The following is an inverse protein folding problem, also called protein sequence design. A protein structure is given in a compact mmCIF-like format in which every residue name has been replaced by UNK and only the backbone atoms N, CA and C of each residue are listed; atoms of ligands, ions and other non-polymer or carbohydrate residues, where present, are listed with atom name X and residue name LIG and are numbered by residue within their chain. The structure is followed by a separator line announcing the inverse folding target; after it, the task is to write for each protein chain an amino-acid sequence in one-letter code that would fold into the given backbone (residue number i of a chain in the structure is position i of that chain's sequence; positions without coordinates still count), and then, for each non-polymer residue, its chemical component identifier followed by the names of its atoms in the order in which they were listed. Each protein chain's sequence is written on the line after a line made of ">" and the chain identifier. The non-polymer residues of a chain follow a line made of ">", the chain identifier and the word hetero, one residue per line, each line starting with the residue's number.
data_IF_330420642554
#
_entry.id   IF_330420642554
#
_cell.length_a   1.000
_cell.length_b   1.000
_cell.length_c   1.000
_cell.angle_alpha   90.00
_cell.angle_beta   90.00
_cell.angle_gamma   90.00
#
_symmetry.space_group_name_H-M   'P 1'
#
loop_
_entity.id
_entity.type
_entity.pdbx_description
1 polymer ?
#
# COMPACT_ATOMS: atom_id res chain seq x y z
N UNK A 1 -16.59 -12.22 15.52
CA UNK A 1 -15.59 -11.86 14.11
C UNK A 1 -14.36 -12.96 13.89
N UNK A 2 -14.98 -13.65 12.86
CA UNK A 2 -14.09 -14.98 12.54
C UNK A 2 -12.73 -14.76 11.84
N UNK A 3 -11.80 -14.95 11.56
CA UNK A 3 -10.04 -14.82 11.22
C UNK A 3 -10.43 -14.23 9.93
N UNK A 4 -10.99 -14.85 8.92
CA UNK A 4 -11.10 -14.39 7.25
C UNK A 4 -11.57 -12.98 7.65
N UNK A 5 -12.32 -11.97 8.26
CA UNK A 5 -12.11 -10.90 7.60
C UNK A 5 -11.25 -10.03 8.49
N UNK A 6 -10.03 -10.45 8.66
CA UNK A 6 -8.90 -9.79 9.42
C UNK A 6 -7.75 -9.87 8.08
N UNK A 7 -7.76 -11.43 7.83
CA UNK A 7 -6.94 -11.39 6.73
C UNK A 7 -6.95 -10.61 5.07
N UNK A 8 -8.30 -10.19 5.29
CA UNK A 8 -8.46 -9.61 3.69
C UNK A 8 -8.65 -8.34 3.89
N UNK A 9 -7.92 -7.47 4.85
CA UNK A 9 -7.61 -5.98 5.34
C UNK A 9 -6.24 -5.88 4.89
N UNK A 10 -4.93 -6.68 4.82
CA UNK A 10 -3.61 -6.30 4.94
C UNK A 10 -3.07 -5.47 3.54
N UNK A 11 -4.32 -5.48 2.72
CA UNK A 11 -3.77 -4.96 1.34
C UNK A 11 -4.27 -3.58 1.58
N UNK A 12 -4.63 -3.17 2.33
CA UNK A 12 -5.48 -1.64 2.34
C UNK A 12 -4.00 -0.72 3.00
N UNK A 13 -3.18 -0.95 3.77
CA UNK A 13 -1.52 -0.59 3.93
C UNK A 13 -1.41 -0.27 2.60
N UNK A 14 -1.15 -1.55 2.24
CA UNK A 14 -0.46 -1.69 0.22
C UNK A 14 -0.93 -0.24 -0.28
N UNK A 15 -2.48 -0.49 0.07
CA UNK A 15 -3.10 0.63 -0.92
C UNK A 15 -2.71 2.18 -0.80
N UNK A 16 -3.01 2.60 1.06
CA UNK A 16 -1.83 3.54 1.19
C UNK A 16 -1.07 4.43 0.41
N UNK A 17 -0.08 3.09 0.80
CA UNK A 17 1.08 3.16 0.46
C UNK A 17 1.39 4.07 -1.13
N UNK A 18 0.45 2.85 -2.10
CA UNK A 18 0.81 3.45 -3.48
C UNK A 18 -0.14 4.98 -3.63
N UNK A 19 -1.18 5.50 -2.76
CA UNK A 19 -1.55 6.87 -2.79
C UNK A 19 -0.91 7.23 -2.75
N UNK A 20 0.56 7.35 -1.63
CA UNK A 20 1.24 8.19 -0.76
C UNK A 20 1.75 9.39 -1.76
N UNK A 21 2.11 8.68 -2.97
CA UNK A 21 3.06 9.28 -4.33
C UNK A 21 2.31 10.16 -4.85
N UNK A 22 0.95 9.93 -5.78
CA UNK A 22 -0.21 10.74 -6.62
C UNK A 22 -0.51 11.79 -5.03
N UNK A 23 -0.84 11.81 -4.05
CA UNK A 23 -0.41 12.70 -3.01
C UNK A 23 0.32 13.78 -2.77
N UNK A 24 1.60 13.04 -2.49
CA UNK A 24 2.65 14.05 -2.30
C UNK A 24 2.54 14.75 -3.85
N UNK A 25 2.50 14.22 -5.04
CA UNK A 25 2.95 14.54 -6.25
C UNK A 25 1.93 16.08 -6.18
N UNK A 26 0.81 15.97 -6.07
CA UNK A 26 -0.55 17.18 -5.58
C UNK A 26 -0.55 17.91 -4.83
N UNK A 27 0.48 17.82 -3.36
CA UNK A 27 1.06 18.82 -2.34
C UNK A 27 2.05 19.40 -3.41
N UNK A 28 3.28 18.98 -3.43
CA UNK A 28 4.25 19.64 -3.99
C UNK A 28 3.94 20.60 -5.11
N UNK A 29 2.79 20.85 -5.89
CA UNK A 29 2.35 21.17 -7.15
C UNK A 29 1.55 22.30 -6.56
N UNK A 30 0.72 22.01 -5.13
CA UNK A 30 -0.31 23.21 -5.14
C UNK A 30 0.14 24.28 -3.66
N UNK A 31 1.28 23.44 -3.29
CA UNK A 31 1.64 24.34 -1.98
C UNK A 31 2.81 25.34 -2.40
N UNK A 32 3.30 26.53 -1.59
CA UNK A 32 4.29 27.39 -1.72
C UNK A 32 5.24 26.63 -1.12
N UNK A 33 6.57 26.89 -1.91
CA UNK A 33 7.99 26.25 -1.47
C UNK A 33 8.30 27.00 -0.13
N UNK A 34 7.68 27.03 1.01
CA UNK A 34 8.14 27.31 2.18
C UNK A 34 7.64 26.32 3.42
N UNK A 35 8.70 26.70 4.10
CA UNK A 35 8.93 25.51 5.32
C UNK A 35 6.89 24.78 5.87
N UNK A 36 6.40 26.09 6.66
CA UNK A 36 4.97 25.77 7.26
C UNK A 36 4.35 25.17 6.14
N UNK A 37 4.09 25.68 4.96
CA UNK A 37 3.44 25.12 3.66
C UNK A 37 3.55 23.79 3.35
N UNK A 38 4.97 23.21 4.00
CA UNK A 38 4.96 22.10 3.33
C UNK A 38 4.83 20.91 4.52
N UNK A 39 4.69 21.70 5.58
CA UNK A 39 4.36 20.47 6.32
C UNK A 39 3.57 19.26 6.51
N UNK A 40 2.55 19.75 5.74
CA UNK A 40 1.27 18.33 4.89
C UNK A 40 2.12 17.54 4.41
N UNK A 41 3.00 18.01 3.07
CA UNK A 41 3.58 16.89 2.20
C UNK A 41 4.84 16.36 2.96
N UNK A 42 5.44 16.67 4.48
CA UNK A 42 6.16 16.21 4.83
C UNK A 42 5.38 14.73 5.61
N UNK A 43 4.46 15.17 6.10
CA UNK A 43 3.63 14.51 6.73
C UNK A 43 3.22 13.03 5.83
N UNK A 44 2.89 13.13 4.61
CA UNK A 44 2.94 12.40 3.79
C UNK A 44 3.79 11.28 3.21
N UNK A 45 4.81 12.22 3.15
CA UNK A 45 6.55 11.50 3.06
C UNK A 45 7.01 10.33 4.34
N UNK A 46 6.62 11.07 5.40
CA UNK A 46 6.50 10.06 6.63
C UNK A 46 6.15 9.12 6.52
N UNK A 47 4.32 8.94 6.48
CA UNK A 47 3.77 8.29 6.31
C UNK A 47 4.22 7.12 5.38
N UNK A 48 4.50 7.87 4.01
CA UNK A 48 4.74 6.31 3.40
C UNK A 48 6.29 5.83 3.83
N UNK A 49 7.25 6.74 4.46
CA UNK A 49 7.82 5.60 4.57
C UNK A 49 7.73 4.77 5.32
N UNK A 50 6.78 4.55 6.98
CA UNK A 50 6.71 4.12 7.68
C UNK A 50 5.83 2.80 7.01
N UNK A 51 5.24 3.37 6.14
CA UNK A 51 4.09 2.04 5.31
C UNK A 51 5.38 1.49 4.41
N UNK A 52 6.38 2.18 4.06
CA UNK A 52 7.07 1.04 3.18
C UNK A 52 8.10 0.07 4.15
N UNK A 53 8.78 0.60 5.12
CA UNK A 53 9.62 0.14 5.88
C UNK A 53 8.40 -1.35 6.72
N UNK A 54 7.01 -1.14 7.16
CA UNK A 54 6.38 -1.86 7.25
C UNK A 54 5.46 -2.95 5.99
N UNK A 55 6.22 -2.50 4.92
CA UNK A 55 5.29 -3.57 3.77
C UNK A 55 5.74 -4.81 3.68
N UNK A 56 6.92 -5.13 4.38
CA UNK A 56 7.30 -6.74 3.72
C UNK A 56 6.48 -7.50 4.71
N UNK A 57 6.01 -6.77 5.80
CA UNK A 57 4.46 -7.19 6.85
C UNK A 57 3.36 -7.89 6.58
N UNK A 58 2.85 -6.34 5.54
CA UNK A 58 1.83 -6.13 4.93
C UNK A 58 1.51 -7.17 3.58
N UNK A 59 2.79 -7.63 2.97
CA UNK A 59 3.31 -8.32 1.95
C UNK A 59 2.76 -9.93 2.17
N UNK A 60 3.54 -10.68 3.55
CA UNK A 60 3.64 -11.44 3.64
C UNK A 60 2.35 -11.82 4.68
N UNK A 61 1.65 -11.35 5.39
CA UNK A 61 -0.07 -11.68 6.22
C UNK A 61 -1.09 -11.33 4.77
N UNK A 62 -1.24 -10.57 3.71
CA UNK A 62 -1.74 -10.88 2.64
C UNK A 62 -1.61 -11.88 1.75
N UNK A 63 -0.10 -12.46 1.39
CA UNK A 63 -0.12 -13.07 0.82
C UNK A 63 -0.39 -14.90 1.46
N UNK A 64 -0.20 -14.70 3.06
CA UNK A 64 -0.72 -15.96 3.51
C UNK A 64 -2.68 -16.14 3.41
N UNK A 65 -2.46 -14.94 3.51
CA UNK A 65 -4.28 -14.95 3.26
C UNK A 65 -4.74 -15.56 1.59
N UNK A 66 -3.92 -15.05 1.33
CA UNK A 66 -4.46 -15.45 -0.40
C UNK A 66 -4.03 -16.55 -0.61
N UNK A 67 -2.86 -17.42 -0.23
CA UNK A 67 -2.94 -18.56 -0.44
C UNK A 67 -3.89 -19.47 0.56
N UNK A 68 -4.13 -19.24 1.69
CA UNK A 68 -5.50 -20.04 2.22
C UNK A 68 -6.90 -19.65 1.25
N UNK A 69 -7.44 -18.94 0.73
CA UNK A 69 -8.21 -18.80 0.36
C UNK A 69 -8.43 -18.27 -1.11
N UNK A 70 -7.48 -18.33 -1.94
CA UNK A 70 -7.41 -17.88 -3.70
C UNK A 70 -6.08 -18.59 -3.70
N UNK A 71 -6.01 -19.36 -5.28
CA UNK A 71 -4.98 -19.81 -5.95
C UNK A 71 -3.61 -18.59 -6.41
N UNK A 72 -3.46 -17.57 -5.70
CA UNK A 72 -2.71 -16.91 -6.25
C UNK A 72 -1.66 -16.35 -4.90
N UNK A 73 -0.36 -16.57 -5.28
CA UNK A 73 0.28 -16.11 -4.43
C UNK A 73 1.94 -15.12 -5.16
N UNK A 74 1.81 -14.08 -4.50
CA UNK A 74 2.23 -12.63 -4.77
C UNK A 74 3.71 -13.18 -4.73
N UNK A 75 4.46 -12.60 -5.83
CA UNK A 75 5.93 -12.74 -6.20
C UNK A 75 6.88 -12.06 -4.75
N UNK A 76 8.05 -12.79 -4.97
CA UNK A 76 9.33 -12.01 -3.78
C UNK A 76 9.16 -10.84 -4.48
N UNK A 77 9.59 -10.49 -5.70
CA UNK A 77 9.20 -9.33 -5.92
C UNK A 77 8.66 -7.73 -5.48
N UNK A 78 7.89 -8.50 -4.56
CA UNK A 78 6.89 -7.41 -4.03
C UNK A 78 7.50 -7.03 -2.67
N UNK A 79 8.42 -7.46 -2.28
CA UNK A 79 9.00 -7.07 -0.94
C UNK A 79 10.08 -5.99 -1.20
N UNK A 80 10.57 -5.61 -2.51
CA UNK A 80 11.13 -4.42 -2.76
C UNK A 80 10.62 -3.28 -2.43
N UNK A 81 9.46 -3.28 -2.33
CA UNK A 81 8.64 -2.14 -1.48
C UNK A 81 8.86 -1.57 0.09
N UNK A 82 9.97 -2.37 0.60
CA UNK A 82 10.94 -1.79 1.82
C UNK A 82 11.60 -0.48 1.22
N UNK A 83 12.23 -0.44 -0.05
CA UNK A 83 12.76 0.94 -0.37
C UNK A 83 12.11 2.02 -0.68
N UNK A 84 12.03 3.15 0.06
CA UNK A 84 10.90 4.04 0.13
C UNK A 84 10.62 4.85 -1.46
N UNK A 85 11.65 5.02 -2.08
CA UNK A 85 12.02 5.42 -3.53
C UNK A 85 11.11 4.48 -4.82
N UNK A 86 10.90 3.46 -4.16
CA UNK A 86 10.34 2.71 -5.66
C UNK A 86 9.02 2.17 -4.50
N UNK A 87 8.60 2.36 -3.31
CA UNK A 87 7.70 1.76 -2.91
C UNK A 87 6.30 2.13 -3.36
N UNK A 88 5.94 2.97 -3.57
CA UNK A 88 4.87 3.21 -3.65
C UNK A 88 4.13 3.09 -5.56
N UNK A 89 5.53 2.65 -6.28
CA UNK A 89 5.13 2.09 -7.77
C UNK A 89 4.69 0.80 -7.43
N UNK A 90 5.73 -0.24 -6.86
CA UNK A 90 5.84 -1.65 -6.39
C UNK A 90 4.33 -1.99 -5.87
N UNK A 91 4.23 -0.86 -4.67
CA UNK A 91 2.33 -1.14 -4.33
C UNK A 91 1.38 -0.50 -5.48
N UNK A 92 1.39 -0.22 -5.69
CA UNK A 92 0.58 0.61 -6.97
C UNK A 92 0.50 -1.31 -8.20
N UNK A 93 1.80 -1.16 -8.35
CA UNK A 93 1.55 -2.67 -9.17
C UNK A 93 0.80 -3.63 -8.51
N UNK A 94 1.22 -3.71 -6.99
CA UNK A 94 0.52 -5.21 -6.26
C UNK A 94 -0.84 -5.24 -6.32
N UNK A 95 -1.24 -3.94 -5.49
CA UNK A 95 -2.90 -3.36 -5.60
C UNK A 95 -3.54 -3.59 -6.61
N UNK A 96 -3.09 -3.59 -8.02
CA UNK A 96 -3.70 -3.74 -9.45
C UNK A 96 -3.77 -5.03 -9.60
N UNK A 97 -2.51 -6.08 -9.60
CA UNK A 97 -2.65 -7.08 -9.82
C UNK A 97 -3.12 -8.24 -8.92
N UNK A 98 -3.71 -7.48 -7.53
CA UNK A 98 -4.35 -8.37 -6.49
C UNK A 98 -5.73 -7.87 -7.40
N UNK A 99 -6.26 -7.09 -7.77
CA UNK A 99 -7.47 -6.51 -7.53
C UNK A 99 -7.71 -6.91 -8.98
N UNK A 100 -7.04 -7.32 -9.97
CA UNK A 100 -7.21 -8.28 -11.34
C UNK A 100 -7.72 -9.90 -11.41
N UNK A 101 -6.99 -9.91 -10.43
CA UNK A 101 -6.80 -11.81 -9.81
C UNK A 101 -7.99 -12.18 -9.00
N UNK A 102 -8.34 -11.22 -8.10
CA UNK A 102 -9.01 -11.83 -7.05
C UNK A 102 -10.06 -10.68 -6.45
N UNK A 103 -10.41 -9.09 -7.39
CA UNK A 103 -11.37 -8.79 -7.26
C UNK A 103 -11.00 -7.95 -5.92
N UNK A 104 -11.70 -7.08 -5.18
CA UNK A 104 -12.30 -5.78 -4.23
C UNK A 104 -13.07 -7.39 -3.98
N UNK A 105 -12.69 -7.32 -2.39
CA UNK A 105 -13.77 -8.37 -1.61
C UNK A 105 -15.22 -7.39 -1.72
N UNK A 106 -16.31 -7.96 -1.92
CA UNK A 106 -16.91 -7.53 -1.72
C UNK A 106 -17.75 -7.15 -0.27
N UNK A 107 -17.47 -5.78 -0.03
CA UNK A 107 -17.94 -5.37 1.47
C UNK A 107 -19.62 -5.94 1.60
N UNK A 108 -19.88 -6.84 2.35
CA UNK A 108 -21.31 -7.11 2.74
C UNK A 108 -21.96 -5.47 3.47
N UNK A 109 -22.80 -4.77 2.74
CA UNK A 109 -23.24 -3.80 3.21
C UNK A 109 -24.60 -3.95 4.24
#
# INVERSE_FOLDING_TARGET
>A
MTASHRGDRWWQPIAALAATFPVALALSLVLPPDVFSMLPLLAVILVGFALALCSPAFVHFDRQYLAAERSWTPSVLYYVMVVPAVAPFVAAAYVYQRHRRVGVPATPL
#
